data_IF_681937014104
#
_entry.id   IF_681937014104
#
_cell.length_a   1.000
_cell.length_b   1.000
_cell.length_c   1.000
_cell.angle_alpha   90.00
_cell.angle_beta   90.00
_cell.angle_gamma   90.00
#
_symmetry.space_group_name_H-M   'P 1'
#
loop_
_entity.id
_entity.type
_entity.pdbx_description
1 polymer ?
#
# COMPACT_ATOMS: atom_id res chain seq x y z
N UNK A 1 -22.55 42.89 -4.73
CA UNK A 1 -22.30 42.74 -3.18
C UNK A 1 -21.53 40.98 -3.46
N UNK A 2 -22.59 40.02 -3.95
CA UNK A 2 -22.06 38.94 -3.97
C UNK A 2 -20.73 38.18 -4.49
N UNK A 3 -20.01 39.10 -5.33
CA UNK A 3 -18.99 38.97 -5.89
C UNK A 3 -17.86 38.74 -5.15
N UNK A 4 -18.23 39.64 -4.10
CA UNK A 4 -17.14 40.08 -2.97
C UNK A 4 -17.15 39.17 -1.95
N UNK A 5 -18.84 38.74 -1.36
CA UNK A 5 -18.18 37.63 -0.59
C UNK A 5 -17.79 36.08 -1.06
N UNK A 6 -18.49 35.73 -2.49
CA UNK A 6 -17.71 34.61 -3.08
C UNK A 6 -15.80 34.99 -3.24
N UNK A 7 -15.90 36.11 -3.62
CA UNK A 7 -14.02 36.26 -3.23
C UNK A 7 -13.24 36.07 -2.54
N UNK A 8 -13.54 36.62 -1.04
CA UNK A 8 -13.08 36.58 0.22
C UNK A 8 -12.94 35.42 0.89
N UNK A 9 -14.18 34.16 0.54
CA UNK A 9 -14.18 33.06 0.79
C UNK A 9 -13.26 31.56 0.25
N UNK A 10 -12.69 32.51 -1.24
CA UNK A 10 -12.02 31.31 -2.28
C UNK A 10 -10.38 31.61 -1.76
N UNK A 11 -9.79 32.81 -0.84
CA UNK A 11 -8.79 32.97 -0.48
C UNK A 11 -8.51 32.55 0.65
N UNK A 12 -9.63 32.05 1.38
CA UNK A 12 -9.06 31.27 2.53
C UNK A 12 -9.45 29.48 2.17
N UNK A 13 -9.91 29.33 0.69
CA UNK A 13 -9.61 27.72 0.57
C UNK A 13 -8.31 27.37 0.41
N UNK A 14 -7.86 26.23 1.53
CA UNK A 14 -6.42 25.23 1.13
C UNK A 14 -5.91 24.91 0.11
N UNK A 15 -6.77 24.83 -1.08
CA UNK A 15 -6.68 24.34 -2.22
C UNK A 15 -6.01 25.33 -3.15
N UNK A 16 -6.60 26.66 -3.03
CA UNK A 16 -6.34 27.67 -4.23
C UNK A 16 -5.33 28.72 -3.48
N UNK A 17 -5.56 28.63 -1.77
CA UNK A 17 -3.80 28.81 -1.52
C UNK A 17 -2.44 27.91 -2.21
N UNK A 18 -2.49 26.69 -1.82
CA UNK A 18 -1.80 25.76 -2.44
C UNK A 18 -1.21 26.17 -3.61
N UNK A 19 -2.24 26.32 -4.58
CA UNK A 19 -2.24 26.66 -5.84
C UNK A 19 -1.38 28.17 -6.40
N UNK A 20 -1.89 28.72 -5.61
CA UNK A 20 -1.05 30.08 -6.01
C UNK A 20 0.82 29.88 -5.36
N UNK A 21 0.68 29.12 -3.98
CA UNK A 21 2.18 28.88 -3.52
C UNK A 21 2.90 28.31 -4.83
N UNK A 22 2.93 27.91 -5.59
CA UNK A 22 3.93 27.50 -6.82
C UNK A 22 4.12 28.67 -7.91
N UNK A 23 3.32 29.74 -7.84
CA UNK A 23 3.84 31.28 -8.44
C UNK A 23 5.12 31.74 -7.43
N UNK A 24 5.23 31.19 -6.31
CA UNK A 24 5.96 31.66 -5.98
C UNK A 24 7.49 31.06 -5.43
N UNK A 25 8.64 32.35 -6.02
CA UNK A 25 9.94 31.57 -5.04
C UNK A 25 10.12 31.32 -3.66
N UNK A 26 9.60 29.54 -3.46
CA UNK A 26 9.88 29.10 -2.14
C UNK A 26 11.42 28.62 -2.02
N UNK A 27 12.12 28.64 -0.50
CA UNK A 27 13.01 27.96 -0.69
C UNK A 27 12.92 26.44 -0.09
N UNK A 28 13.78 25.10 -0.34
CA UNK A 28 13.68 24.12 0.15
C UNK A 28 12.99 23.57 1.07
N UNK A 29 13.46 24.94 2.66
CA UNK A 29 12.43 24.74 3.33
C UNK A 29 11.10 24.46 3.73
N UNK A 30 10.42 25.42 3.26
CA UNK A 30 8.99 25.70 2.91
C UNK A 30 7.93 25.35 1.77
N UNK A 31 8.54 24.14 1.55
CA UNK A 31 7.66 23.59 0.46
C UNK A 31 7.07 22.41 1.18
N UNK A 32 6.95 22.57 1.83
CA UNK A 32 5.66 21.30 2.69
C UNK A 32 4.61 22.54 2.27
N UNK A 33 3.52 21.70 3.00
CA UNK A 33 1.96 21.70 2.22
C UNK A 33 1.91 23.50 3.30
N UNK A 34 1.84 23.19 5.13
CA UNK A 34 1.68 24.22 6.27
C UNK A 34 2.20 25.42 5.52
N UNK A 35 3.93 25.45 5.14
CA UNK A 35 4.32 26.42 4.80
C UNK A 35 4.03 27.12 3.77
N UNK A 36 3.54 26.27 2.52
CA UNK A 36 2.99 27.31 1.45
C UNK A 36 1.56 27.75 1.04
N UNK A 37 1.24 27.14 2.09
CA UNK A 37 -0.76 27.68 2.68
C UNK A 37 -0.10 29.28 3.28
N UNK A 38 0.26 28.91 4.39
CA UNK A 38 1.04 30.38 5.22
C UNK A 38 1.91 31.50 4.38
N UNK A 39 2.88 31.40 3.70
CA UNK A 39 3.18 32.09 2.45
C UNK A 39 2.55 32.79 1.55
N UNK A 40 1.17 31.94 0.27
CA UNK A 40 0.42 32.45 -0.34
C UNK A 40 -0.90 32.97 0.43
N UNK A 41 -1.14 32.86 1.75
CA UNK A 41 -2.28 33.36 2.14
C UNK A 41 -1.61 34.65 2.38
N UNK A 42 -0.43 35.15 2.86
CA UNK A 42 0.34 36.29 2.78
C UNK A 42 0.39 37.27 2.08
N UNK A 43 0.77 36.47 0.94
CA UNK A 43 0.97 37.24 -0.49
C UNK A 43 -0.28 37.47 -1.01
N UNK A 44 -1.26 36.84 -0.64
CA UNK A 44 -2.42 37.23 -1.22
C UNK A 44 -3.15 38.33 -0.65
N UNK A 45 -2.87 38.16 0.72
CA UNK A 45 -3.44 39.02 1.68
C UNK A 45 -2.63 40.39 1.56
N UNK A 46 -1.25 40.94 1.33
CA UNK A 46 -0.48 41.74 0.55
C UNK A 46 -0.47 42.57 -0.76
N UNK A 47 -1.19 41.70 -1.42
CA UNK A 47 -1.35 41.87 -3.20
C UNK A 47 0.07 41.86 -3.74
N UNK A 48 0.52 40.83 -3.16
CA UNK A 48 1.94 41.12 -3.88
C UNK A 48 2.54 39.79 -5.26
N UNK A 49 1.27 39.08 -5.73
CA UNK A 49 1.20 37.98 -6.68
C UNK A 49 0.05 38.76 -7.78
N UNK A 50 0.95 38.50 -8.90
CA UNK A 50 0.66 39.16 -10.06
C UNK A 50 -0.55 37.91 -10.47
N UNK A 51 -1.86 38.37 -11.38
CA UNK A 51 -2.79 37.71 -12.32
C UNK A 51 -3.62 36.67 -11.35
N UNK A 52 -3.87 36.99 -9.96
CA UNK A 52 -4.39 36.41 -8.82
C UNK A 52 -6.08 36.54 -9.05
N UNK A 53 -6.87 37.32 -9.56
CA UNK A 53 -7.91 37.24 -10.14
C UNK A 53 -8.21 35.99 -11.38
N UNK A 54 -7.55 36.43 -12.10
CA UNK A 54 -7.65 35.04 -13.08
C UNK A 54 -7.42 34.22 -12.88
N UNK A 55 -6.26 33.50 -11.68
CA UNK A 55 -5.94 32.23 -10.81
C UNK A 55 -7.34 32.10 -10.37
N UNK A 56 -8.35 32.76 -9.41
CA UNK A 56 -9.48 32.72 -9.04
C UNK A 56 -10.68 32.22 -9.60
N UNK A 57 -10.84 32.93 -11.04
CA UNK A 57 -11.61 32.62 -11.92
C UNK A 57 -11.28 31.26 -12.07
N UNK A 58 -10.19 30.59 -12.47
CA UNK A 58 -10.12 29.42 -13.17
C UNK A 58 -10.13 28.37 -12.29
N UNK A 59 -9.67 28.82 -11.12
CA UNK A 59 -9.92 27.63 -9.75
C UNK A 59 -11.68 27.59 -9.44
N UNK A 60 -12.30 28.80 -9.62
CA UNK A 60 -13.69 28.34 -9.49
C UNK A 60 -14.33 27.41 -10.94
N UNK A 61 -14.21 27.73 -11.70
CA UNK A 61 -14.17 27.19 -12.83
C UNK A 61 -13.75 25.35 -12.73
N UNK A 62 -12.65 25.40 -12.45
CA UNK A 62 -11.73 23.73 -12.38
C UNK A 62 -11.87 22.66 -11.33
N UNK A 63 -12.46 23.49 -10.47
CA UNK A 63 -12.59 22.74 -8.44
C UNK A 63 -13.85 22.30 -8.28
N UNK A 64 -14.13 21.14 -8.29
CA UNK A 64 -15.47 20.51 -7.33
C UNK A 64 -15.29 21.36 -5.57
N UNK A 65 -16.68 21.86 -5.17
CA UNK A 65 -17.00 22.33 -3.74
C UNK A 65 -16.32 21.43 -2.89
N UNK A 66 -15.85 22.26 -1.52
CA UNK A 66 -15.28 21.08 -0.52
C UNK A 66 -16.30 20.57 0.02
N UNK A 67 -17.27 20.90 0.31
CA UNK A 67 -18.62 19.52 0.74
C UNK A 67 -18.68 18.07 -0.08
N UNK A 68 -18.52 18.23 -1.78
CA UNK A 68 -17.62 17.04 -1.80
C UNK A 68 -17.10 16.36 -1.20
N UNK A 69 -16.11 16.43 -0.50
CA UNK A 69 -15.01 15.79 -0.16
C UNK A 69 -15.81 15.38 1.81
N UNK A 70 -17.01 15.75 2.28
CA UNK A 70 -17.46 15.64 3.01
C UNK A 70 -17.66 13.70 3.63
N UNK A 71 -17.23 12.95 2.39
CA UNK A 71 -17.76 11.79 2.76
C UNK A 71 -16.47 11.01 3.77
N UNK A 72 -15.22 11.61 3.55
CA UNK A 72 -14.03 11.53 3.96
C UNK A 72 -13.83 11.02 5.73
N UNK A 73 -13.94 10.47 6.08
CA UNK A 73 -14.03 10.51 7.79
C UNK A 73 -12.12 10.67 8.29
N UNK A 74 -12.04 12.45 7.97
CA UNK A 74 -10.59 12.70 8.25
C UNK A 74 -10.45 12.58 9.51
N UNK A 75 -11.42 12.20 10.65
CA UNK A 75 -10.62 11.59 12.04
C UNK A 75 -9.94 10.16 11.92
N UNK A 76 -10.26 9.30 10.52
CA UNK A 76 -9.81 8.07 10.50
C UNK A 76 -8.21 8.22 9.92
N UNK A 77 -7.33 7.58 10.60
CA UNK A 77 -5.98 7.53 10.02
C UNK A 77 -5.53 6.67 8.81
N UNK A 78 -6.51 5.85 8.72
CA UNK A 78 -6.56 4.57 7.68
C UNK A 78 -7.06 5.23 5.97
N UNK A 79 -8.32 6.14 6.11
CA UNK A 79 -8.93 6.38 5.35
C UNK A 79 -7.77 7.56 4.60
N UNK A 80 -7.12 8.67 5.92
CA UNK A 80 -6.53 9.87 5.01
C UNK A 80 -5.25 9.25 4.25
N UNK A 81 -4.67 8.21 5.19
CA UNK A 81 -3.35 7.60 4.48
C UNK A 81 -3.80 7.11 3.02
N UNK A 82 -4.95 6.04 3.08
CA UNK A 82 -5.24 5.64 2.00
C UNK A 82 -4.96 6.44 1.13
N UNK A 83 -5.70 7.23 0.52
CA UNK A 83 -5.57 8.60 -0.09
C UNK A 83 -4.39 8.97 -0.82
N UNK A 84 -3.89 9.65 0.59
CA UNK A 84 -2.40 10.06 0.40
C UNK A 84 -1.50 8.72 -0.51
N UNK A 85 -1.82 7.31 -0.25
CA UNK A 85 -0.57 6.61 -0.60
C UNK A 85 -1.28 6.27 -2.09
N UNK A 86 -2.82 6.22 -2.27
CA UNK A 86 -3.59 5.98 -3.43
C UNK A 86 -2.73 7.19 -4.77
N UNK A 87 -2.66 8.30 -3.72
CA UNK A 87 -2.16 9.61 -4.43
C UNK A 87 -0.61 9.87 -4.65
N UNK A 88 -0.13 9.05 -4.01
CA UNK A 88 1.53 8.86 -4.35
C UNK A 88 1.86 7.74 -5.30
N UNK A 89 1.26 6.91 -5.07
CA UNK A 89 1.13 5.54 -6.71
C UNK A 89 0.83 6.32 -7.99
N UNK A 90 -0.45 7.04 -7.96
CA UNK A 90 -1.12 7.62 -9.11
C UNK A 90 -0.03 8.37 -9.75
N UNK A 91 0.89 9.38 -9.21
CA UNK A 91 1.60 9.82 -9.25
C UNK A 91 3.16 9.61 -9.96
N UNK A 92 3.54 8.62 -8.82
CA UNK A 92 4.31 7.36 -9.89
C UNK A 92 4.37 6.94 -10.67
N UNK A 93 3.11 6.69 -11.39
CA UNK A 93 2.60 5.70 -12.40
C UNK A 93 2.40 6.82 -13.62
N UNK A 94 3.94 6.52 -14.48
CA UNK A 94 4.32 6.99 -15.53
C UNK A 94 3.20 7.08 -16.51
N UNK A 95 2.51 5.83 -16.85
CA UNK A 95 1.25 5.61 -17.92
C UNK A 95 0.60 6.98 -18.48
N UNK A 96 0.16 6.81 -19.67
CA UNK A 96 -0.76 8.21 -20.48
C UNK A 96 -2.48 7.31 -20.14
N UNK A 97 -2.69 6.25 -19.14
CA UNK A 97 -4.12 5.94 -19.40
C UNK A 97 -5.02 6.63 -19.06
N UNK A 98 -5.82 6.62 -19.52
CA UNK A 98 -7.28 7.44 -18.74
C UNK A 98 -7.61 7.03 -17.22
N UNK A 99 -8.10 8.09 -16.53
CA UNK A 99 -7.90 7.89 -15.18
C UNK A 99 -9.14 6.98 -14.88
N UNK A 100 -10.24 6.60 -15.50
CA UNK A 100 -11.13 5.65 -15.06
C UNK A 100 -10.38 4.15 -15.03
N UNK A 101 -9.49 3.71 -15.97
CA UNK A 101 -8.62 2.53 -15.79
C UNK A 101 -7.32 2.72 -15.33
N UNK A 102 -7.13 3.69 -13.71
CA UNK A 102 -5.90 3.93 -13.54
C UNK A 102 -6.49 3.70 -11.77
N UNK A 103 -7.30 2.86 -11.65
CA UNK A 103 -7.88 2.14 -9.96
C UNK A 103 -6.82 0.79 -9.60
N UNK A 104 -5.44 0.52 -10.39
CA UNK A 104 -4.70 -0.03 -10.05
C UNK A 104 -3.39 0.18 -10.89
N UNK A 105 -2.29 -0.66 -10.25
CA UNK A 105 -1.30 -0.04 -10.66
C UNK A 105 -0.33 -1.88 -10.56
N UNK A 106 0.61 -1.21 -12.01
CA UNK A 106 1.59 -2.70 -12.42
C UNK A 106 2.06 -3.18 -11.27
N UNK A 107 3.24 -3.85 -11.05
CA UNK A 107 3.95 -4.58 -9.98
C UNK A 107 5.16 -3.39 -10.22
N UNK A 108 5.74 -2.75 -10.60
CA UNK A 108 6.80 -1.73 -10.46
C UNK A 108 6.34 -0.40 -10.28
N UNK A 109 5.26 -0.25 -10.13
CA UNK A 109 4.49 1.21 -9.38
C UNK A 109 3.88 0.33 -8.06
N UNK A 110 3.11 -0.46 -7.66
CA UNK A 110 3.25 -0.94 -6.50
C UNK A 110 3.79 -1.10 -5.49
N UNK A 111 4.96 -1.87 -6.16
CA UNK A 111 6.54 -1.98 -5.33
C UNK A 111 7.67 -1.61 -6.60
N UNK A 112 8.39 -1.16 -5.61
CA UNK A 112 9.74 -0.15 -6.45
C UNK A 112 10.62 -1.48 -6.33
N UNK A 113 11.40 -1.36 -8.31
CA UNK A 113 12.90 -2.01 -7.93
C UNK A 113 13.72 -0.66 -7.65
N UNK A 114 15.02 -0.81 -7.49
CA UNK A 114 16.19 -0.02 -7.32
C UNK A 114 16.78 1.07 -7.99
N UNK A 115 15.97 0.72 -9.02
CA UNK A 115 16.46 1.95 -10.20
C UNK A 115 15.37 3.07 -9.99
N UNK A 116 14.02 2.97 -9.69
CA UNK A 116 13.02 3.97 -9.83
C UNK A 116 13.15 5.06 -9.08
N UNK A 117 13.96 5.43 -7.70
CA UNK A 117 13.65 6.65 -7.04
C UNK A 117 14.32 7.84 -6.97
N UNK A 118 14.46 8.37 -8.54
CA UNK A 118 14.99 9.38 -9.18
C UNK A 118 13.60 10.09 -9.55
N UNK A 119 12.24 10.44 -9.26
CA UNK A 119 11.20 11.33 -9.56
C UNK A 119 11.46 11.91 -8.41
N UNK A 120 12.35 13.24 -8.08
CA UNK A 120 11.83 14.42 -7.06
C UNK A 120 10.27 15.06 -7.54
N UNK A 121 9.88 14.54 -8.10
CA UNK A 121 8.46 15.60 -8.02
C UNK A 121 8.30 15.99 -6.35
N UNK A 122 7.96 17.39 -6.31
CA UNK A 122 7.36 17.95 -4.82
C UNK A 122 6.26 17.13 -4.10
N UNK A 123 6.12 16.06 -4.17
CA UNK A 123 5.36 15.03 -3.47
C UNK A 123 5.05 15.64 -2.37
N UNK A 124 3.43 16.39 -1.72
CA UNK A 124 3.64 16.13 -0.15
C UNK A 124 3.46 15.25 0.40
N UNK A 125 4.35 15.02 1.50
CA UNK A 125 4.56 13.99 2.68
C UNK A 125 3.38 14.26 3.33
N UNK A 126 2.87 12.89 3.88
CA UNK A 126 1.71 12.74 4.90
C UNK A 126 2.21 13.03 6.17
N UNK A 127 0.89 13.75 6.89
CA UNK A 127 1.25 14.89 8.08
C UNK A 127 1.57 13.09 9.47
N UNK A 128 1.98 13.62 10.38
CA UNK A 128 2.44 12.95 11.46
C UNK A 128 0.97 13.06 12.68
N UNK A 129 0.81 14.55 12.40
CA UNK A 129 -0.31 15.34 13.67
C UNK A 129 -1.68 14.92 13.30
N UNK A 130 -2.21 14.43 13.54
CA UNK A 130 -4.08 14.23 13.20
C UNK A 130 -4.60 15.35 12.94
N UNK A 131 -4.36 16.69 13.25
CA UNK A 131 -5.08 17.76 13.55
C UNK A 131 -5.05 18.49 12.09
N UNK A 132 -3.97 18.20 11.66
CA UNK A 132 -3.50 18.59 9.68
C UNK A 132 -4.24 17.31 9.31
N UNK A 133 -4.82 15.99 8.87
CA UNK A 133 -5.06 15.38 8.52
C UNK A 133 -6.03 16.29 7.61
N UNK A 134 -7.16 16.43 7.89
CA UNK A 134 -8.51 17.38 6.96
C UNK A 134 -7.56 18.22 5.71
N UNK A 135 -6.77 19.27 6.58
CA UNK A 135 -6.36 19.81 5.26
C UNK A 135 -5.74 19.45 4.41
N UNK A 136 -4.74 18.47 4.83
CA UNK A 136 -3.73 17.62 3.81
C UNK A 136 -4.33 16.79 2.89
N UNK A 137 -5.15 15.91 3.59
CA UNK A 137 -5.93 15.45 2.76
C UNK A 137 -6.59 15.73 1.54
N UNK A 138 -7.27 16.81 2.10
CA UNK A 138 -7.86 17.64 0.61
C UNK A 138 -6.36 17.98 -0.15
N UNK A 139 -5.75 18.53 -0.09
CA UNK A 139 -4.31 19.05 -0.79
C UNK A 139 -3.65 17.74 -1.93
N UNK A 140 -3.81 16.45 -1.06
CA UNK A 140 -3.58 15.41 -1.59
C UNK A 140 -4.45 15.15 -3.06
N UNK A 141 -5.39 15.04 -2.43
CA UNK A 141 -6.73 14.85 -3.73
C UNK A 141 -6.52 16.35 -4.55
N UNK A 142 -6.30 17.12 -4.01
CA UNK A 142 -6.68 18.42 -5.42
C UNK A 142 -5.24 18.36 -5.80
N UNK A 143 -4.31 18.48 -5.39
CA UNK A 143 -2.60 18.05 -6.32
C UNK A 143 -2.99 16.70 -7.18
N UNK A 144 -3.27 15.65 -6.47
CA UNK A 144 -3.70 14.56 -7.91
C UNK A 144 -4.46 14.60 -8.96
N UNK A 145 -5.56 16.23 -8.71
CA UNK A 145 -6.19 16.35 -9.58
C UNK A 145 -5.13 16.70 -10.47
N UNK A 146 -4.83 18.12 -10.34
CA UNK A 146 -3.74 18.71 -10.78
C UNK A 146 -2.76 18.17 -11.76
N UNK A 147 -2.18 16.86 -11.09
CA UNK A 147 -1.39 16.06 -11.35
C UNK A 147 -1.97 14.98 -12.67
N UNK A 148 -3.11 14.76 -12.70
CA UNK A 148 -4.06 14.41 -13.71
C UNK A 148 -4.59 14.86 -14.66
N UNK A 149 -4.53 16.25 -14.94
CA UNK A 149 -5.42 17.12 -15.39
C UNK A 149 -6.80 16.74 -15.64
N UNK A 150 -7.35 16.58 -14.01
CA UNK A 150 -8.73 16.50 -13.90
C UNK A 150 -9.36 17.61 -13.40
N UNK A 151 -10.31 18.04 -13.72
CA UNK A 151 -11.17 19.32 -13.60
C UNK A 151 -12.82 19.02 -13.35
N UNK A 152 -13.67 19.85 -12.72
CA UNK A 152 -14.99 19.97 -12.99
C UNK A 152 -15.92 18.74 -12.47
N UNK A 153 -16.48 18.76 -13.72
CA UNK A 153 -17.39 16.91 -13.18
C UNK A 153 -16.89 15.48 -13.01
N UNK A 154 -15.34 15.51 -13.88
CA UNK A 154 -14.91 14.62 -13.14
C UNK A 154 -13.98 14.17 -12.64
N UNK A 155 -13.85 15.73 -11.52
CA UNK A 155 -12.91 15.20 -10.24
C UNK A 155 -13.46 14.65 -9.00
N UNK A 156 -15.22 14.75 -9.29
CA UNK A 156 -16.44 14.50 -8.91
C UNK A 156 -16.48 12.99 -8.61
N UNK A 157 -16.32 12.44 -10.43
CA UNK A 157 -16.41 10.99 -10.48
C UNK A 157 -15.01 9.93 -9.86
N UNK A 158 -14.09 10.72 -10.17
CA UNK A 158 -12.81 10.50 -9.60
C UNK A 158 -12.67 10.35 -8.16
N UNK A 159 -13.83 11.03 -7.19
CA UNK A 159 -13.61 11.00 -6.03
C UNK A 159 -14.74 9.69 -5.64
N UNK A 160 -15.93 9.65 -6.55
CA UNK A 160 -16.60 8.29 -5.99
C UNK A 160 -15.72 7.01 -6.39
N UNK A 161 -15.16 7.05 -7.37
CA UNK A 161 -14.32 5.83 -8.16
C UNK A 161 -13.26 5.27 -6.69
N UNK A 162 -12.76 6.78 -6.17
CA UNK A 162 -11.56 6.58 -4.94
C UNK A 162 -12.38 6.27 -3.58
N UNK A 163 -13.91 6.33 -3.55
CA UNK A 163 -14.40 6.00 -2.59
C UNK A 163 -14.70 4.33 -2.47
N UNK A 164 -15.27 3.95 -3.76
CA UNK A 164 -15.65 2.95 -4.20
C UNK A 164 -14.31 1.83 -3.64
N UNK A 165 -13.38 2.58 -4.10
CA UNK A 165 -12.02 1.63 -4.31
C UNK A 165 -11.71 1.49 -2.39
N UNK A 166 -11.70 2.71 -2.14
CA UNK A 166 -11.22 2.58 -0.28
C UNK A 166 -12.31 1.36 0.10
N UNK A 167 -13.61 1.58 -0.26
CA UNK A 167 -14.77 0.13 0.86
C UNK A 167 -14.71 -0.83 0.10
N UNK A 168 -13.80 -0.91 -0.93
CA UNK A 168 -13.32 -2.37 -1.75
C UNK A 168 -12.07 -2.61 -1.09
N UNK A 169 -10.93 -1.90 -0.74
CA UNK A 169 -9.89 -2.22 -0.10
C UNK A 169 -10.26 -2.55 1.89
N UNK A 170 -11.11 -1.90 2.32
CA UNK A 170 -11.81 -2.55 3.55
C UNK A 170 -12.41 -4.42 4.08
N UNK A 171 -13.07 -4.69 2.93
CA UNK A 171 -13.66 -5.62 2.42
C UNK A 171 -12.81 -6.53 2.14
N UNK A 172 -11.23 -6.21 1.24
CA UNK A 172 -10.67 -7.50 0.64
C UNK A 172 -9.73 -7.86 1.93
N UNK A 173 -9.18 -9.32 1.70
CA UNK A 173 -8.06 -10.03 2.56
C UNK A 173 -6.82 -9.47 3.22
N UNK A 174 -6.34 -8.58 2.24
CA UNK A 174 -5.01 -7.88 2.08
C UNK A 174 -5.21 -6.66 3.60
N UNK A 175 -6.58 -6.21 3.65
CA UNK A 175 -7.09 -5.20 4.95
C UNK A 175 -6.91 -5.57 6.11
N UNK A 176 -6.47 -7.04 6.30
CA UNK A 176 -6.10 -8.24 7.68
C UNK A 176 -4.96 -7.82 7.78
N UNK A 177 -4.07 -7.47 6.97
CA UNK A 177 -2.38 -7.56 7.66
C UNK A 177 -2.26 -5.71 8.21
N UNK A 178 -3.03 -4.89 8.40
CA UNK A 178 -3.19 -3.39 9.33
C UNK A 178 -3.91 -3.73 10.43
N UNK A 179 -4.44 -5.06 10.96
CA UNK A 179 -4.64 -5.08 12.12
C UNK A 179 -3.89 -5.62 13.17
N UNK A 180 -3.36 -5.44 14.48
CA UNK A 180 -2.60 -5.76 15.36
C UNK A 180 -2.28 -7.15 15.53
N UNK A 181 -3.84 -8.12 15.58
CA UNK A 181 -3.52 -9.28 15.36
C UNK A 181 -2.91 -10.38 14.48
N UNK A 182 -2.14 -9.46 13.05
CA UNK A 182 -1.41 -9.96 12.22
C UNK A 182 -0.38 -9.28 11.79
N UNK A 183 0.56 -8.79 13.25
CA UNK A 183 1.64 -8.24 12.93
C UNK A 183 2.54 -9.01 11.98
N UNK A 184 2.65 -9.94 12.98
CA UNK A 184 3.68 -10.70 12.30
C UNK A 184 3.72 -11.38 10.83
N UNK A 185 2.13 -11.41 10.90
CA UNK A 185 2.23 -11.95 9.30
C UNK A 185 2.49 -10.83 8.37
N UNK A 186 2.27 -9.32 8.72
CA UNK A 186 3.07 -8.40 7.86
C UNK A 186 3.98 -8.23 7.62
N UNK A 187 5.23 -8.25 8.67
CA UNK A 187 6.59 -8.09 8.80
C UNK A 187 6.61 -9.38 7.85
N UNK A 188 6.60 -10.41 8.21
CA UNK A 188 6.87 -11.58 7.59
C UNK A 188 6.74 -11.81 5.78
N UNK A 189 5.66 -11.14 5.49
CA UNK A 189 5.31 -10.47 4.43
C UNK A 189 6.20 -9.53 4.10
N UNK A 190 6.27 -8.62 4.53
CA UNK A 190 6.83 -7.74 3.90
C UNK A 190 8.87 -8.38 3.54
N UNK A 191 9.35 -8.96 4.75
CA UNK A 191 10.24 -9.56 4.28
C UNK A 191 10.44 -10.71 3.47
N UNK A 192 9.26 -11.53 2.72
CA UNK A 192 9.30 -11.87 1.85
C UNK A 192 9.07 -11.40 0.14
N UNK A 193 8.61 -10.11 0.29
CA UNK A 193 8.56 -9.21 -0.49
C UNK A 193 10.06 -8.96 -0.77
N UNK A 194 10.71 -8.64 -0.13
CA UNK A 194 12.02 -7.76 -0.02
C UNK A 194 12.85 -9.28 -0.96
N UNK A 195 12.87 -10.36 0.24
CA UNK A 195 13.35 -11.52 -0.40
C UNK A 195 13.44 -11.39 -1.94
N UNK A 196 12.12 -11.45 -2.42
CA UNK A 196 12.05 -11.30 -3.81
C UNK A 196 12.15 -10.45 -4.55
N UNK A 197 13.00 -8.94 -4.33
CA UNK A 197 13.07 -7.76 -4.68
C UNK A 197 12.22 -6.91 -4.93
N UNK A 198 11.04 -7.41 -4.32
CA UNK A 198 10.04 -6.11 -4.50
C UNK A 198 10.08 -5.51 -3.00
N UNK A 199 10.21 -4.08 -3.09
CA UNK A 199 10.21 -2.88 -2.23
C UNK A 199 8.64 -2.17 -1.86
N UNK A 200 8.48 -1.44 -0.43
CA UNK A 200 7.58 -0.66 -0.61
C UNK A 200 8.68 0.73 -1.14
N UNK A 201 7.51 2.20 -1.62
CA UNK A 201 8.01 3.06 -1.99
C UNK A 201 8.72 3.48 -1.20
N UNK A 202 10.00 4.42 -1.16
CA UNK A 202 10.44 5.01 0.35
C UNK A 202 9.60 6.47 1.00
N UNK A 203 8.99 6.74 0.27
CA UNK A 203 7.96 7.77 0.67
C UNK A 203 7.48 7.67 1.96
N UNK A 204 7.45 6.62 1.96
CA UNK A 204 6.47 5.70 3.24
C UNK A 204 6.94 6.41 4.74
N UNK A 205 6.13 6.87 5.84
CA UNK A 205 6.58 7.05 6.66
C UNK A 205 6.72 6.13 7.49
N UNK A 206 8.18 6.39 8.65
CA UNK A 206 8.99 4.99 8.86
C UNK A 206 8.32 4.04 10.40
N UNK A 207 6.93 4.19 10.32
CA UNK A 207 5.96 3.83 11.46
C UNK A 207 5.66 2.36 10.91
N UNK A 208 5.41 1.44 11.92
CA UNK A 208 4.96 0.27 11.69
C UNK A 208 3.49 0.35 10.90
N UNK A 209 2.61 1.07 11.86
CA UNK A 209 1.08 1.19 10.99
C UNK A 209 1.21 1.57 9.09
N UNK A 210 1.98 2.71 8.75
CA UNK A 210 2.06 3.04 8.06
C UNK A 210 2.57 2.32 7.12
N UNK A 211 3.79 1.42 7.12
CA UNK A 211 4.39 0.06 6.55
C UNK A 211 3.35 -1.10 6.57
N UNK A 212 2.35 -1.28 7.39
CA UNK A 212 1.66 -2.63 6.98
C UNK A 212 0.38 -2.04 6.04
N UNK A 213 -0.33 -0.99 6.41
CA UNK A 213 -0.91 -0.14 5.36
C UNK A 213 -0.22 -0.07 3.96
N UNK A 214 0.57 0.67 3.89
CA UNK A 214 1.20 0.58 2.57
C UNK A 214 1.58 -0.99 1.83
N UNK A 215 1.88 -1.94 2.67
CA UNK A 215 2.29 -3.27 1.88
C UNK A 215 0.58 -3.57 1.41
N UNK A 216 -0.18 -3.68 2.69
CA UNK A 216 -1.68 -4.19 2.41
C UNK A 216 -2.56 -2.99 0.95
N UNK A 217 -2.06 -1.64 0.77
CA UNK A 217 -2.41 -0.86 -0.08
C UNK A 217 -1.78 -1.36 -1.17
N UNK A 218 -0.38 -1.63 -1.04
CA UNK A 218 0.01 -2.11 -2.66
C UNK A 218 -0.24 -3.74 -2.97
N UNK A 219 0.00 -4.28 -2.12
CA UNK A 219 -0.93 -5.82 -2.58
C UNK A 219 -2.12 -5.41 -3.20
N UNK A 220 -3.06 -4.60 -2.72
CA UNK A 220 -4.36 -4.56 -2.89
C UNK A 220 -4.48 -3.56 -4.31
N UNK A 221 -3.56 -2.53 -4.38
CA UNK A 221 -4.27 -2.21 -6.22
C UNK A 221 -2.95 -2.74 -7.16
N UNK A 222 -2.01 -3.64 -6.81
CA UNK A 222 -1.61 -4.33 -7.74
C UNK A 222 -2.51 -4.92 -8.84
N UNK A 223 -2.35 -4.65 -10.32
CA UNK A 223 -3.44 -5.41 -11.22
C UNK A 223 -2.65 -6.30 -11.73
N UNK A 224 -4.36 -7.48 -11.75
CA UNK A 224 -4.18 -8.93 -11.68
C UNK A 224 -3.23 -9.19 -12.78
N UNK A 225 -3.58 -8.29 -14.21
CA UNK A 225 -3.11 -8.31 -15.32
C UNK A 225 -1.45 -8.48 -15.71
N UNK A 226 -0.72 -7.67 -14.36
CA UNK A 226 0.17 -7.06 -14.01
C UNK A 226 1.21 -8.32 -14.24
N UNK A 227 2.08 -8.42 -14.64
CA UNK A 227 3.31 -10.23 -14.10
C UNK A 227 4.45 -9.52 -14.10
N UNK A 228 5.07 -10.39 -13.44
CA UNK A 228 6.92 -9.90 -12.97
C UNK A 228 7.34 -11.32 -13.27
N UNK A 229 8.82 -10.91 -13.17
CA UNK A 229 9.91 -11.85 -13.28
C UNK A 229 10.28 -12.15 -11.80
N UNK A 230 10.06 -13.44 -11.11
CA UNK A 230 10.83 -13.81 -9.51
C UNK A 230 12.22 -14.41 -9.73
N UNK A 231 12.59 -14.57 -9.03
CA UNK A 231 14.27 -15.08 -8.90
C UNK A 231 14.07 -16.66 -7.98
N UNK A 232 13.42 -17.70 -8.71
CA UNK A 232 13.21 -18.63 -7.62
C UNK A 232 14.27 -19.67 -7.84
N UNK A 233 15.53 -19.86 -7.42
CA UNK A 233 16.35 -20.80 -7.31
C UNK A 233 16.82 -20.94 -8.57
N UNK A 234 17.32 -20.02 -9.41
CA UNK A 234 18.25 -19.48 -9.90
C UNK A 234 17.72 -19.72 -11.66
N UNK A 235 16.47 -19.67 -11.55
CA UNK A 235 15.55 -19.68 -12.56
C UNK A 235 14.47 -18.27 -12.68
N UNK A 236 14.89 -17.43 -13.48
CA UNK A 236 13.80 -16.55 -13.98
C UNK A 236 12.00 -16.72 -14.36
N UNK A 237 11.01 -17.43 -13.35
CA UNK A 237 9.99 -17.18 -13.50
C UNK A 237 8.82 -15.78 -13.68
N UNK A 238 8.39 -15.62 -14.90
CA UNK A 238 7.32 -14.69 -14.92
C UNK A 238 6.25 -15.40 -14.35
N UNK A 239 5.64 -14.42 -13.49
CA UNK A 239 4.05 -15.10 -12.96
C UNK A 239 3.46 -13.92 -12.72
N UNK A 240 1.78 -13.73 -12.26
CA UNK A 240 0.92 -12.92 -12.15
C UNK A 240 0.83 -13.11 -10.82
N UNK A 241 0.02 -11.80 -10.33
CA UNK A 241 -0.27 -11.34 -9.06
C UNK A 241 -1.10 -12.76 -8.21
N UNK A 242 -2.07 -13.43 -8.71
CA UNK A 242 -3.16 -14.26 -8.10
C UNK A 242 -2.10 -15.54 -7.97
N UNK A 243 -1.37 -16.29 -8.67
CA UNK A 243 -0.13 -17.06 -8.67
C UNK A 243 0.89 -16.54 -7.32
N UNK A 244 1.53 -15.22 -7.48
CA UNK A 244 1.79 -15.15 -6.70
C UNK A 244 1.36 -14.97 -5.00
N UNK A 245 0.30 -14.52 -5.03
CA UNK A 245 -0.46 -14.14 -3.68
C UNK A 245 -0.66 -15.36 -2.89
N UNK A 246 -1.24 -16.24 -4.22
CA UNK A 246 -1.22 -17.69 -3.47
C UNK A 246 -0.11 -18.61 -2.53
N UNK A 247 1.13 -18.57 -3.85
CA UNK A 247 2.41 -19.10 -2.85
C UNK A 247 2.27 -18.47 -1.93
N UNK A 248 2.61 -16.99 -2.31
CA UNK A 248 2.85 -16.10 -0.49
C UNK A 248 1.84 -16.84 0.85
N UNK A 249 0.91 -17.12 0.25
CA UNK A 249 -0.21 -17.92 1.64
C UNK A 249 0.41 -19.01 2.19
N UNK A 250 0.48 -20.12 1.23
CA UNK A 250 1.28 -21.27 1.15
C UNK A 250 2.65 -21.01 2.20
N UNK A 251 3.50 -20.15 1.70
CA UNK A 251 4.90 -20.18 2.14
C UNK A 251 4.26 -19.33 3.96
N UNK A 252 3.28 -18.69 4.16
CA UNK A 252 2.74 -17.80 5.05
C UNK A 252 2.61 -19.55 6.42
N UNK A 253 1.39 -20.11 5.87
CA UNK A 253 1.49 -21.36 6.72
C UNK A 253 1.77 -22.12 6.76
N UNK A 254 3.36 -22.74 5.69
CA UNK A 254 4.25 -23.24 6.22
C UNK A 254 4.97 -22.88 7.28
N UNK A 255 5.28 -21.37 7.55
CA UNK A 255 6.16 -20.80 8.51
C UNK A 255 5.56 -21.45 9.75
N UNK A 256 4.02 -20.54 9.92
CA UNK A 256 3.55 -20.92 11.19
C UNK A 256 3.53 -22.36 11.33
N UNK A 257 3.30 -23.45 10.79
CA UNK A 257 3.26 -24.45 11.69
C UNK A 257 5.14 -24.37 11.52
N UNK A 258 5.80 -24.62 11.25
CA UNK A 258 7.60 -24.31 11.78
C UNK A 258 7.37 -23.44 12.96
N UNK A 259 7.15 -23.03 13.13
CA UNK A 259 7.44 -22.03 13.65
C UNK A 259 6.10 -22.61 15.60
N UNK A 260 4.99 -23.32 15.07
CA UNK A 260 4.53 -23.60 15.54
C UNK A 260 5.24 -25.34 16.64
N UNK A 261 5.77 -25.94 15.32
CA UNK A 261 7.26 -27.00 15.63
C UNK A 261 7.69 -27.11 16.83
N UNK A 262 8.77 -25.57 16.20
CA UNK A 262 9.32 -24.95 17.00
C UNK A 262 9.22 -25.00 18.67
N UNK A 263 8.24 -24.17 18.82
CA UNK A 263 7.44 -23.90 20.09
C UNK A 263 7.05 -25.73 20.88
N UNK A 264 6.87 -26.61 20.20
CA UNK A 264 6.95 -27.66 20.57
C UNK A 264 7.72 -28.69 20.71
N UNK A 265 8.84 -28.21 20.28
CA UNK A 265 10.42 -28.82 20.10
C UNK A 265 10.46 -29.87 19.35
N UNK A 266 9.49 -29.76 18.06
CA UNK A 266 9.25 -31.25 17.75
C UNK A 266 9.92 -30.62 15.91
N UNK A 267 11.42 -31.41 16.03
CA UNK A 267 12.30 -31.11 14.91
C UNK A 267 11.83 -32.07 13.52
N UNK A 268 11.49 -31.58 12.25
CA UNK A 268 11.48 -32.33 11.18
C UNK A 268 12.90 -32.91 10.50
N UNK A 269 12.50 -34.04 10.28
CA UNK A 269 13.75 -34.95 9.89
C UNK A 269 13.47 -34.85 7.71
N UNK A 270 14.32 -34.88 7.43
CA UNK A 270 14.46 -35.58 6.04
C UNK A 270 15.57 -36.49 6.10
N UNK A 271 15.16 -37.82 5.60
CA UNK A 271 15.77 -38.83 5.44
C UNK A 271 15.16 -38.51 3.72
N UNK A 272 16.89 -39.48 2.95
CA UNK A 272 16.61 -40.12 1.88
C UNK A 272 16.31 -41.69 2.36
N UNK A 273 15.53 -42.30 1.54
CA UNK A 273 15.30 -43.80 1.63
C UNK A 273 15.69 -44.28 0.03
N UNK A 274 15.40 -45.44 0.48
CA UNK A 274 15.12 -46.48 -1.41
C UNK A 274 13.58 -46.23 -1.64
N UNK A 275 13.39 -46.08 -2.52
CA UNK A 275 12.09 -46.33 -3.04
C UNK A 275 11.52 -47.59 -2.69
N UNK A 276 11.89 -48.49 -2.59
CA UNK A 276 11.62 -50.03 -2.18
C UNK A 276 10.96 -49.80 -0.67
N UNK A 277 11.79 -48.98 -0.17
CA UNK A 277 11.42 -49.20 1.67
C UNK A 277 10.25 -47.75 1.44
N UNK A 278 10.33 -46.96 1.20
CA UNK A 278 9.07 -46.14 0.66
C UNK A 278 7.90 -46.70 0.65
N UNK A 279 7.81 -47.67 -0.68
CA UNK A 279 6.09 -48.69 -0.72
C UNK A 279 6.29 -49.32 0.67
N UNK A 280 7.10 -49.98 1.44
CA UNK A 280 6.84 -50.64 2.54
C UNK A 280 6.13 -49.98 3.69
N UNK A 281 6.85 -48.80 3.89
CA UNK A 281 6.20 -47.69 4.72
C UNK A 281 4.90 -47.09 3.94
N UNK A 282 4.16 -46.90 2.67
CA UNK A 282 3.43 -46.27 2.35
C UNK A 282 2.08 -47.48 2.61
N UNK A 283 2.38 -49.06 2.20
CA UNK A 283 1.41 -50.08 2.33
C UNK A 283 1.72 -50.13 4.35
N UNK A 284 2.46 -49.71 4.78
CA UNK A 284 2.10 -50.04 6.57
C UNK A 284 1.28 -49.40 6.72
N UNK A 285 1.68 -47.69 6.40
CA UNK A 285 0.64 -46.43 6.75
C UNK A 285 -0.77 -47.04 6.53
N UNK A 286 -0.93 -47.37 5.43
CA UNK A 286 -2.25 -47.29 4.81
C UNK A 286 -3.15 -48.94 5.74
N UNK A 287 -2.31 -49.70 5.75
CA UNK A 287 -2.55 -51.13 6.14
C UNK A 287 -3.31 -50.82 7.93
N UNK A 288 -2.43 -50.29 8.42
CA UNK A 288 -2.32 -49.54 10.00
C UNK A 288 -3.08 -48.52 10.54
N UNK A 289 -3.91 -48.09 9.53
CA UNK A 289 -4.34 -46.32 9.48
C UNK A 289 -3.63 -45.32 10.10
N UNK A 290 -2.35 -45.35 9.71
CA UNK A 290 -1.43 -44.35 10.43
C UNK A 290 -1.22 -43.66 9.83
N UNK A 291 -0.50 -42.49 10.43
CA UNK A 291 0.12 -41.21 9.41
C UNK A 291 1.59 -41.92 9.20
N UNK A 292 2.51 -41.59 8.09
CA UNK A 292 3.78 -42.33 8.27
C UNK A 292 4.75 -41.68 9.26
N UNK A 293 4.63 -40.52 9.44
CA UNK A 293 5.41 -39.94 10.97
C UNK A 293 5.00 -40.93 12.07
N UNK A 294 3.85 -41.11 12.41
CA UNK A 294 3.61 -41.53 13.48
C UNK A 294 3.74 -43.42 13.29
N UNK A 295 3.75 -44.05 12.26
CA UNK A 295 4.32 -44.97 12.23
C UNK A 295 5.48 -45.27 12.72
N UNK A 296 6.80 -44.30 11.90
CA UNK A 296 7.95 -44.42 11.79
C UNK A 296 8.47 -44.44 13.64
N UNK A 297 7.64 -43.47 14.42
CA UNK A 297 7.72 -42.92 15.69
C UNK A 297 7.70 -44.47 16.41
N UNK A 298 5.93 -45.01 16.08
CA UNK A 298 5.85 -46.23 16.39
C UNK A 298 6.91 -47.55 16.67
N UNK A 299 7.41 -47.76 15.34
CA UNK A 299 8.53 -49.01 14.85
C UNK A 299 9.80 -48.39 15.71
N UNK A 300 10.25 -47.37 16.24
CA UNK A 300 11.03 -46.88 17.07
C UNK A 300 10.83 -46.63 18.14
N UNK A 301 9.84 -46.48 18.68
CA UNK A 301 9.69 -47.34 19.92
C UNK A 301 9.87 -48.42 20.44
N UNK A 302 9.33 -49.09 19.70
CA UNK A 302 9.12 -50.62 20.11
C UNK A 302 10.63 -51.52 19.86
N UNK A 303 11.45 -50.82 18.72
CA UNK A 303 12.88 -51.37 18.72
C UNK A 303 13.61 -50.79 19.81
N UNK A 304 13.74 -49.53 20.40
CA UNK A 304 14.22 -49.22 21.66
C UNK A 304 13.47 -49.73 23.20
N UNK A 305 12.42 -50.22 23.23
CA UNK A 305 12.07 -50.61 24.22
C UNK A 305 12.41 -52.39 24.08
N UNK A 306 12.42 -52.91 23.27
CA UNK A 306 12.88 -54.26 23.43
C UNK A 306 14.99 -54.07 23.57
N UNK A 307 15.84 -53.40 23.26
CA UNK A 307 17.11 -52.84 23.45
C UNK A 307 17.15 -52.05 24.84
N UNK A 308 16.36 -51.39 25.39
CA UNK A 308 16.53 -51.16 26.83
C UNK A 308 15.91 -51.60 28.25
N UNK A 309 14.70 -52.61 27.71
CA UNK A 309 14.38 -53.63 28.87
C UNK A 309 14.93 -54.83 28.66
N UNK A 310 15.78 -54.70 29.37
CA UNK A 310 16.74 -55.87 29.77
C UNK A 310 16.65 -55.91 30.99
#
# INVERSE_FOLDING_TARGET
MENIIENVNIDSDPRFLFDVSFMMKLLPTQKDIDSRIMIAKKAVRNGSVEDVEEKRRQFLKNNVALVTYEWIDFSDYVTCYFIWYFMLLTIRDRSDKEIDKRLSFSVDVAFVDDMFDIIHRDIPRFPEQASKFKVHTIIFLHFLFSQTKTYGISQREFLDAIKRKFLEFRRSPFFRLTLEDNEDRALWTEERLNNDRLKLPQEIPATKKAHSLSLAISLFLWDQSSQFSINTSGEEQIVGKSVYVHKLNLSWNQYKHREKNKLKKVKAYSFEMEESLQKKIDHLSKALDMKKNRLIEYLIEQEYTKQTKK
#
